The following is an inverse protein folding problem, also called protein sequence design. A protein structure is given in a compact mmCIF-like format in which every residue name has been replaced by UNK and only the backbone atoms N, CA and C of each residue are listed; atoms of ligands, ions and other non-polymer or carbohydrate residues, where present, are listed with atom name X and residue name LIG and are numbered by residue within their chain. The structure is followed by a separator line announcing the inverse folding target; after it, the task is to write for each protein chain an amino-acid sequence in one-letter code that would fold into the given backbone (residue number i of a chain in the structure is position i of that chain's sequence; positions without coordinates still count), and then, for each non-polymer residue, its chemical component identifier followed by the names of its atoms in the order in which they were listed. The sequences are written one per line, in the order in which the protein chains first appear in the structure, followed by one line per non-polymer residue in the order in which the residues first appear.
data_IF_493815897113
#
_entry.id   IF_493815897113
#
_cell.length_a   1.000
_cell.length_b   1.000
_cell.length_c   1.000
_cell.angle_alpha   90.00
_cell.angle_beta   90.00
_cell.angle_gamma   90.00
#
_symmetry.space_group_name_H-M   'P 1'
#
loop_
_entity.id
_entity.type
_entity.pdbx_description
1 polymer ?
#
# COMPACT_ATOMS: atom_id res chain seq x y z
N UNK A 1 12.49 11.79 -1.71
CA UNK A 1 12.46 10.13 -1.12
C UNK A 1 13.40 9.26 -0.64
N UNK A 2 14.28 9.10 0.53
CA UNK A 2 15.02 8.28 1.16
C UNK A 2 14.90 6.98 0.91
N UNK A 3 15.59 5.57 0.25
CA UNK A 3 15.26 4.92 0.06
C UNK A 3 16.25 4.00 0.76
N UNK A 4 15.92 2.86 2.02
CA UNK A 4 16.91 2.00 2.71
C UNK A 4 17.11 0.78 1.78
N UNK A 5 18.77 0.81 0.97
CA UNK A 5 18.81 -0.26 0.43
C UNK A 5 19.80 -1.18 1.42
N UNK A 6 18.94 -2.25 1.40
CA UNK A 6 19.61 -3.40 2.14
C UNK A 6 19.71 -4.88 1.58
N UNK A 7 21.09 -5.83 1.56
CA UNK A 7 21.43 -6.43 0.74
C UNK A 7 21.59 -7.51 2.09
N UNK A 8 21.12 -9.16 1.52
CA UNK A 8 20.98 -10.05 2.55
C UNK A 8 22.23 -11.03 1.63
N UNK A 9 22.95 -11.31 2.79
CA UNK A 9 24.19 -12.23 2.57
C UNK A 9 24.39 -13.70 3.21
N UNK A 10 23.14 -13.97 3.85
CA UNK A 10 22.69 -15.40 4.21
C UNK A 10 22.12 -15.17 5.77
N UNK A 11 21.74 -16.25 6.30
CA UNK A 11 20.84 -16.61 7.29
C UNK A 11 21.75 -15.96 8.75
N UNK A 12 22.81 -16.22 8.91
CA UNK A 12 23.20 -15.48 10.20
C UNK A 12 22.65 -14.28 9.98
N UNK A 13 22.16 -12.90 9.08
CA UNK A 13 22.84 -11.76 9.36
C UNK A 13 21.13 -11.41 9.40
N UNK A 14 20.49 -12.49 9.30
CA UNK A 14 18.83 -12.39 8.70
C UNK A 14 18.47 -11.59 9.90
N UNK A 15 18.71 -11.65 11.49
CA UNK A 15 17.87 -11.04 12.52
C UNK A 15 18.57 -9.45 12.14
N UNK A 16 19.72 -9.48 11.86
CA UNK A 16 20.31 -8.10 12.03
C UNK A 16 19.40 -7.56 10.70
N UNK A 17 18.97 -8.05 9.92
CA UNK A 17 18.52 -7.12 8.29
C UNK A 17 16.90 -7.07 9.04
N UNK A 18 16.75 -7.81 9.55
CA UNK A 18 15.09 -7.40 10.43
C UNK A 18 15.18 -5.96 10.90
N UNK A 19 16.27 -6.36 12.32
CA UNK A 19 15.89 -4.79 12.50
C UNK A 19 16.54 -3.83 12.24
N UNK A 20 16.75 -3.89 11.06
CA UNK A 20 17.81 -2.89 9.90
C UNK A 20 16.52 -2.22 9.42
N UNK A 21 15.69 -3.18 8.99
CA UNK A 21 14.11 -2.94 7.98
C UNK A 21 13.17 -2.24 8.74
N UNK A 22 13.26 -2.72 10.40
CA UNK A 22 12.45 -2.72 11.33
C UNK A 22 12.30 -1.03 11.79
N UNK A 23 13.96 -0.77 11.88
CA UNK A 23 14.01 0.59 12.42
C UNK A 23 13.73 1.76 11.57
N UNK A 24 13.87 0.95 10.26
CA UNK A 24 14.11 2.01 9.14
C UNK A 24 11.98 2.53 8.69
N UNK A 25 11.58 1.31 9.39
CA UNK A 25 10.07 1.79 8.75
C UNK A 25 9.43 2.22 9.92
N UNK A 26 10.38 2.46 10.99
CA UNK A 26 9.71 2.94 12.46
C UNK A 26 10.13 4.33 12.35
N UNK A 27 11.39 4.68 11.96
CA UNK A 27 11.82 5.80 12.13
C UNK A 27 12.62 6.77 11.34
N UNK A 28 12.72 5.70 9.84
CA UNK A 28 13.10 6.01 9.09
C UNK A 28 12.22 6.62 7.69
N UNK A 29 12.94 6.14 6.38
CA UNK A 29 11.70 6.56 5.07
C UNK A 29 10.75 5.60 4.91
N UNK A 30 10.49 5.07 6.16
CA UNK A 30 9.06 4.01 5.84
C UNK A 30 9.10 3.10 4.74
N UNK A 31 10.33 3.19 3.80
CA UNK A 31 10.27 2.44 2.91
C UNK A 31 11.91 1.98 2.69
N UNK A 32 11.62 0.34 2.55
CA UNK A 32 12.90 -0.69 2.42
C UNK A 32 12.47 -1.54 1.38
N UNK A 33 14.29 -1.12 0.32
CA UNK A 33 14.18 -2.30 -0.69
C UNK A 33 15.19 -3.34 -0.21
N UNK A 34 15.10 -4.58 -0.42
CA UNK A 34 15.80 -5.71 0.10
C UNK A 34 16.05 -6.50 -1.15
N UNK A 35 17.44 -6.59 -1.49
CA UNK A 35 17.84 -6.94 -2.71
C UNK A 35 18.05 -8.56 -2.06
N UNK A 36 18.72 -9.63 -3.29
CA UNK A 36 18.67 -10.88 -3.00
C UNK A 36 17.88 -11.47 -1.86
N UNK A 37 17.19 -11.04 -1.52
CA UNK A 37 15.93 -11.80 -0.78
C UNK A 37 16.12 -13.44 -0.85
N UNK A 38 16.31 -14.69 -0.68
CA UNK A 38 16.05 -15.82 -1.09
C UNK A 38 14.84 -16.11 -1.34
N UNK A 39 14.64 -16.51 -2.38
CA UNK A 39 13.19 -17.06 -2.73
C UNK A 39 13.30 -18.91 -2.51
N UNK A 40 12.50 -19.47 -1.83
CA UNK A 40 12.36 -20.57 -1.23
C UNK A 40 11.06 -21.20 -1.76
N UNK A 41 11.09 -22.39 -2.69
CA UNK A 41 9.73 -22.80 -3.70
C UNK A 41 8.13 -23.05 -2.41
N UNK A 42 8.66 -22.93 -1.10
CA UNK A 42 7.51 -22.88 -0.08
C UNK A 42 7.10 -21.69 0.28
N UNK A 43 7.83 -20.41 -0.31
CA UNK A 43 8.11 -19.16 0.34
C UNK A 43 7.80 -18.74 2.00
N UNK A 44 8.61 -20.19 2.32
CA UNK A 44 8.75 -19.78 4.44
C UNK A 44 9.50 -19.14 4.66
N UNK A 45 10.54 -18.38 4.05
CA UNK A 45 11.51 -17.32 4.02
C UNK A 45 10.67 -15.99 4.16
N UNK A 46 9.79 -15.96 3.17
CA UNK A 46 8.88 -14.66 3.17
C UNK A 46 8.02 -14.32 3.90
N UNK A 47 7.65 -15.70 4.22
CA UNK A 47 6.50 -16.22 5.52
C UNK A 47 6.48 -15.34 7.07
N UNK A 48 8.19 -15.82 7.18
CA UNK A 48 9.07 -15.85 8.11
C UNK A 48 9.17 -13.96 8.68
N UNK A 49 9.40 -13.41 7.39
CA UNK A 49 9.45 -11.87 7.70
C UNK A 49 8.12 -11.09 7.92
N UNK A 50 6.99 -11.17 6.82
CA UNK A 50 6.10 -11.22 7.22
C UNK A 50 5.46 -11.13 8.78
N UNK A 51 5.59 -12.65 9.10
CA UNK A 51 5.22 -12.71 10.79
C UNK A 51 5.74 -11.29 11.47
N UNK A 52 6.76 -11.43 10.86
CA UNK A 52 7.69 -10.93 12.05
C UNK A 52 7.42 -9.00 12.47
N UNK A 53 6.54 -8.48 11.52
CA UNK A 53 6.04 -7.26 11.45
C UNK A 53 4.75 -7.12 11.94
N UNK A 54 4.14 -8.22 13.01
CA UNK A 54 2.94 -8.48 13.30
C UNK A 54 2.08 -9.27 13.04
N UNK A 55 1.23 -10.15 13.68
CA UNK A 55 0.25 -10.97 13.31
C UNK A 55 -0.77 -10.42 12.13
N UNK A 56 -1.29 -11.80 11.70
CA UNK A 56 -2.56 -10.98 9.89
C UNK A 56 -3.59 -10.59 10.58
N UNK A 57 -3.42 -9.48 10.40
CA UNK A 57 -4.54 -8.45 9.71
C UNK A 57 -4.52 -8.64 8.53
N UNK A 58 -5.60 -9.82 8.32
CA UNK A 58 -7.10 -8.99 8.00
C UNK A 58 -7.28 -10.76 7.55
N UNK A 59 -8.72 -11.60 8.38
CA UNK A 59 -9.18 -12.22 7.88
C UNK A 59 -10.09 -12.45 7.39
N UNK A 60 -10.74 -10.74 6.56
CA UNK A 60 -11.68 -10.74 6.56
C UNK A 60 -11.28 -9.63 4.73
N UNK A 61 -10.06 -10.36 4.48
CA UNK A 61 -9.50 -9.12 3.10
C UNK A 61 -9.17 -10.75 2.09
N UNK A 62 -9.29 -11.73 2.19
CA UNK A 62 -8.69 -13.17 1.74
C UNK A 62 -9.29 -12.91 -0.20
N UNK A 63 -8.61 -12.95 -0.45
CA UNK A 63 -8.88 -13.15 -2.41
C UNK A 63 -8.60 -14.55 -1.97
N UNK A 64 -9.99 -15.44 -1.98
CA UNK A 64 -9.67 -16.75 -2.27
C UNK A 64 -9.29 -17.53 -2.91
N UNK A 65 -9.10 -17.09 -4.64
CA UNK A 65 -8.47 -17.63 -5.56
C UNK A 65 -7.25 -17.52 -5.56
N UNK A 66 -6.47 -16.96 -4.93
CA UNK A 66 -4.86 -16.51 -5.42
C UNK A 66 -4.40 -16.73 -4.21
N UNK A 67 -4.81 -17.05 -2.96
CA UNK A 67 -3.95 -17.50 -1.61
C UNK A 67 -2.93 -18.55 -2.37
N UNK A 68 -1.70 -18.26 -1.79
CA UNK A 68 -0.25 -19.33 -2.13
C UNK A 68 -0.88 -20.40 -1.37
N UNK A 69 -1.07 -20.23 -0.05
CA UNK A 69 -1.34 -21.23 1.44
C UNK A 69 -3.08 -21.33 1.42
N UNK A 70 -3.63 -22.28 1.68
CA UNK A 70 -5.03 -22.61 2.75
C UNK A 70 -4.66 -21.50 4.02
N UNK A 71 -5.81 -20.90 3.86
CA UNK A 71 -5.72 -19.53 5.18
C UNK A 71 -4.78 -18.55 5.15
N UNK A 72 -3.78 -18.08 3.94
CA UNK A 72 -2.70 -17.20 4.37
C UNK A 72 -3.23 -16.15 3.71
N UNK A 73 -2.65 -14.96 3.69
CA UNK A 73 -2.76 -13.83 2.87
C UNK A 73 -2.08 -13.31 2.28
N UNK A 74 -1.10 -14.50 1.94
CA UNK A 74 0.01 -14.10 0.55
C UNK A 74 -0.77 -14.14 -0.62
N UNK A 75 -0.64 -13.34 -1.66
CA UNK A 75 -1.29 -13.43 -2.89
C UNK A 75 -0.11 -13.37 -3.92
N UNK A 76 -0.27 -14.62 -4.98
CA UNK A 76 0.66 -14.45 -6.29
C UNK A 76 -0.34 -13.48 -6.90
N UNK A 77 0.56 -12.61 -7.60
CA UNK A 77 -0.09 -11.60 -8.45
C UNK A 77 0.87 -12.31 -9.72
N UNK A 78 0.57 -12.85 -10.91
CA UNK A 78 1.06 -13.08 -11.90
C UNK A 78 0.17 -12.43 -12.84
N UNK A 79 0.92 -11.97 -14.16
CA UNK A 79 -0.01 -11.55 -15.66
C UNK A 79 -1.35 -12.27 -16.01
N UNK A 80 -1.87 -11.67 -16.06
CA UNK A 80 -3.33 -12.12 -16.35
C UNK A 80 -3.72 -11.23 -17.66
N UNK A 81 -3.20 -11.72 -18.65
CA UNK A 81 -3.29 -10.75 -19.83
C UNK A 81 -4.87 -10.72 -20.46
N UNK A 82 -5.62 -12.11 -20.00
CA UNK A 82 -7.05 -12.05 -20.73
C UNK A 82 -8.14 -11.45 -19.52
N UNK A 83 -7.57 -10.68 -18.28
CA UNK A 83 -8.42 -10.81 -17.60
C UNK A 83 -9.01 -11.58 -17.05
N UNK A 84 -9.11 -13.07 -16.99
CA UNK A 84 -9.21 -13.72 -16.61
C UNK A 84 -10.48 -13.49 -15.02
N UNK A 85 -9.86 -13.09 -13.86
CA UNK A 85 -10.13 -12.64 -12.56
C UNK A 85 -10.42 -10.99 -12.85
N UNK A 86 -11.71 -10.56 -12.62
CA UNK A 86 -11.83 -9.32 -12.93
C UNK A 86 -11.56 -8.56 -11.34
N UNK A 87 -11.55 -8.92 -10.39
CA UNK A 87 -11.01 -8.73 -8.89
C UNK A 87 -9.39 -8.63 -8.85
N UNK A 88 -8.49 -9.27 -9.85
CA UNK A 88 -7.21 -9.16 -9.70
C UNK A 88 -6.54 -8.10 -10.79
N UNK A 89 -7.37 -6.84 -10.20
CA UNK A 89 -6.68 -5.54 -11.21
C UNK A 89 -5.02 -5.51 -11.11
N UNK A 90 -4.82 -5.71 -10.09
CA UNK A 90 -2.66 -6.07 -10.29
C UNK A 90 -2.20 -6.86 -10.81
N UNK A 91 -2.74 -7.82 -11.60
CA UNK A 91 -2.83 -8.63 -12.60
C UNK A 91 -2.83 -8.33 -13.65
N UNK A 92 -3.25 -7.36 -14.07
CA UNK A 92 -3.38 -6.50 -15.45
C UNK A 92 -1.98 -5.84 -15.97
N UNK A 93 -2.50 -5.35 -17.13
CA UNK A 93 -1.73 -4.08 -17.64
C UNK A 93 -2.09 -2.95 -17.31
N UNK A 94 -3.33 -2.61 -16.72
CA UNK A 94 -3.33 -1.35 -16.61
C UNK A 94 -2.87 -0.87 -15.61
N UNK A 95 -2.92 0.96 -16.09
CA UNK A 95 -2.08 1.65 -14.83
C UNK A 95 -3.07 1.36 -13.19
N UNK A 96 -2.42 1.39 -12.48
CA UNK A 96 -2.49 1.33 -10.78
C UNK A 96 -2.29 2.48 -9.88
N UNK A 97 -2.82 3.22 -9.60
CA UNK A 97 -2.86 4.83 -9.12
C UNK A 97 -2.29 4.22 -7.83
N UNK A 98 -1.48 5.41 -7.51
CA UNK A 98 -0.77 5.61 -6.36
C UNK A 98 -2.06 5.73 -5.05
N UNK A 99 -1.73 4.45 -4.21
CA UNK A 99 -3.10 4.30 -3.10
C UNK A 99 -2.19 3.77 -2.04
N UNK A 100 -2.83 3.82 -1.10
CA UNK A 100 -2.86 2.85 0.46
C UNK A 100 -3.59 1.38 0.32
N UNK A 101 -2.76 0.74 0.64
CA UNK A 101 -3.70 -0.37 1.11
C UNK A 101 -5.01 -0.67 1.98
N UNK A 102 -5.93 -1.23 1.68
CA UNK A 102 -6.89 -1.83 3.03
C UNK A 102 -7.08 0.14 3.31
N UNK A 103 -7.21 1.14 2.94
CA UNK A 103 -7.86 2.76 2.88
C UNK A 103 -9.36 2.20 4.09
N UNK A 104 -10.07 1.94 3.38
CA UNK A 104 -11.48 1.67 3.97
C UNK A 104 -11.71 0.67 5.23
N UNK A 105 -10.69 0.60 5.77
CA UNK A 105 -10.82 -0.24 7.16
C UNK A 105 -10.37 0.64 8.05
N UNK A 106 -10.50 0.32 9.25
CA UNK A 106 -11.17 1.62 10.67
C UNK A 106 -9.85 1.44 10.89
N UNK A 107 -8.79 0.09 11.03
CA UNK A 107 -7.13 0.34 11.01
C UNK A 107 -6.83 -0.66 9.54
N UNK A 108 -5.89 0.54 9.07
CA UNK A 108 -5.40 -0.04 7.57
C UNK A 108 -4.54 -0.81 7.83
N UNK A 109 -3.74 -1.33 6.59
CA UNK A 109 -2.35 -1.99 6.82
C UNK A 109 -1.41 -1.13 7.25
N UNK A 110 -0.94 -1.22 8.01
CA UNK A 110 0.87 -0.39 8.75
C UNK A 110 1.82 -0.95 7.52
N UNK A 111 1.89 -2.09 7.25
CA UNK A 111 3.21 -2.39 6.39
C UNK A 111 2.26 -2.97 5.22
N UNK A 112 2.67 -2.94 3.69
CA UNK A 112 2.61 -3.39 2.62
C UNK A 112 4.27 -4.48 2.21
N UNK A 113 4.28 -5.57 1.95
CA UNK A 113 5.41 -6.01 1.61
C UNK A 113 5.09 -6.73 0.27
N UNK A 114 5.88 -6.46 -0.56
CA UNK A 114 6.15 -6.87 -2.22
C UNK A 114 7.45 -8.00 -2.73
N UNK A 115 7.61 -8.81 -3.03
CA UNK A 115 8.26 -9.90 -3.01
C UNK A 115 8.31 -9.61 -4.42
N UNK A 116 9.07 -9.47 -5.15
CA UNK A 116 9.09 -9.91 -6.84
C UNK A 116 10.21 -11.44 -7.37
N UNK A 117 9.21 -12.58 -7.29
CA UNK A 117 9.75 -13.47 -8.04
C UNK A 117 10.34 -13.69 -9.46
N UNK A 118 9.80 -12.53 -10.00
CA UNK A 118 10.10 -12.76 -11.78
C UNK A 118 10.17 -11.62 -12.32
N UNK A 119 11.28 -10.63 -12.51
CA UNK A 119 11.79 -9.30 -12.90
C UNK A 119 10.99 -9.57 -14.41
N UNK A 120 10.55 -8.54 -15.03
CA UNK A 120 10.33 -8.25 -16.58
C UNK A 120 11.63 -8.80 -17.33
N UNK A 121 11.52 -9.09 -17.80
CA UNK A 121 12.70 -9.07 -19.09
C UNK A 121 12.82 -7.48 -19.83
N UNK A 122 12.04 -6.50 -19.72
CA UNK A 122 12.52 -4.91 -19.84
C UNK A 122 12.47 -4.38 -18.78
N UNK A 123 13.71 -3.32 -18.62
CA UNK A 123 14.01 -2.87 -17.22
C UNK A 123 13.07 -1.65 -17.26
N UNK A 124 12.31 -1.23 -18.30
CA UNK A 124 11.49 0.01 -17.83
C UNK A 124 9.69 -0.44 -17.66
N UNK A 125 9.58 -1.97 -17.61
CA UNK A 125 8.16 -2.41 -17.07
C UNK A 125 8.19 -2.52 -15.48
N UNK A 126 6.84 -2.58 -15.46
CA UNK A 126 6.18 -3.26 -13.93
C UNK A 126 6.87 -2.32 -12.84
N UNK A 127 7.56 -1.45 -12.94
CA UNK A 127 8.13 -0.45 -11.64
C UNK A 127 7.20 -0.11 -10.67
N UNK A 128 7.51 -0.51 -9.63
CA UNK A 128 6.22 0.52 -8.41
C UNK A 128 7.19 1.69 -8.77
N UNK A 129 5.90 2.58 -8.20
CA UNK A 129 5.61 3.87 -8.22
C UNK A 129 5.30 4.20 -6.52
N UNK A 130 6.57 5.23 -5.77
CA UNK A 130 6.20 5.42 -4.51
C UNK A 130 6.43 7.04 -4.39
N UNK A 131 5.63 7.23 -3.03
CA UNK A 131 5.66 8.68 -2.68
C UNK A 131 5.58 8.40 -1.52
N UNK A 132 6.10 9.90 -1.00
CA UNK A 132 5.75 9.76 0.63
C UNK A 132 4.90 10.81 1.06
N UNK A 133 5.00 10.73 1.84
CA UNK A 133 3.36 11.66 2.30
C UNK A 133 4.18 13.49 2.58
N UNK A 134 5.27 13.31 2.79
CA UNK A 134 5.35 14.77 2.99
C UNK A 134 5.62 14.94 1.41
N UNK A 135 6.19 14.78 0.92
CA UNK A 135 6.26 15.10 -0.97
C UNK A 135 4.66 15.12 -1.49
N UNK A 136 3.60 15.01 -1.13
CA UNK A 136 2.19 15.00 -1.34
C UNK A 136 2.06 16.54 -1.08
N UNK A 137 2.16 16.44 0.56
CA UNK A 137 1.87 17.91 1.49
C UNK A 137 2.32 19.17 0.76
N UNK A 138 3.64 18.93 0.15
CA UNK A 138 3.93 19.90 -0.37
C UNK A 138 3.51 20.71 -1.63
N UNK A 139 2.77 19.83 -2.41
CA UNK A 139 2.08 20.19 -3.76
C UNK A 139 0.35 20.22 -3.00
N UNK A 140 -0.16 20.32 -1.86
CA UNK A 140 -1.55 20.94 -1.19
C UNK A 140 -1.03 22.26 -0.65
N UNK A 141 -2.39 23.10 -0.57
CA UNK A 141 -2.15 24.33 0.15
C UNK A 141 -3.08 24.15 1.72
N UNK A 142 -2.55 24.79 2.34
CA UNK A 142 -2.37 24.64 4.03
C UNK A 142 -4.33 24.26 4.45
N UNK A 143 -4.99 24.77 3.24
CA UNK A 143 -6.13 24.90 3.43
C UNK A 143 -6.63 23.55 3.07
N UNK A 144 -6.19 22.67 2.05
CA UNK A 144 -6.53 21.37 1.81
C UNK A 144 -6.33 20.60 2.67
N UNK A 145 -4.58 20.92 3.32
CA UNK A 145 -4.47 20.00 4.04
C UNK A 145 -5.30 19.62 5.49
N UNK A 146 -5.66 21.03 5.87
CA UNK A 146 -6.89 20.79 6.97
C UNK A 146 -7.86 20.50 6.79
N UNK A 147 -8.67 20.72 5.43
CA UNK A 147 -9.88 20.04 5.38
C UNK A 147 -9.67 18.20 5.44
N UNK A 148 -8.48 17.92 4.90
CA UNK A 148 -8.31 16.02 4.57
C UNK A 148 -8.54 15.85 5.79
N UNK A 149 -7.58 16.74 7.06
CA UNK A 149 -7.87 16.23 8.22
C UNK A 149 -8.32 16.27 9.24
N UNK A 150 -9.51 17.11 8.56
CA UNK A 150 -10.82 17.86 9.83
C UNK A 150 -11.95 16.89 8.74
N UNK A 151 -12.39 16.80 8.12
CA UNK A 151 -12.85 16.44 7.50
C UNK A 151 -13.51 14.29 7.30
N UNK A 152 -14.38 13.95 7.67
CA UNK A 152 -14.77 12.81 8.11
C UNK A 152 -15.18 11.52 6.96
N UNK A 153 -15.30 10.97 6.67
CA UNK A 153 -15.66 10.66 4.55
C UNK A 153 -16.34 9.28 5.54
N UNK A 154 -17.41 8.82 4.38
CA UNK A 154 -17.77 7.54 4.91
C UNK A 154 -17.23 6.46 4.50
N UNK A 155 -16.66 5.35 5.14
CA UNK A 155 -16.30 4.23 4.11
C UNK A 155 -17.21 3.42 4.45
N UNK A 156 -17.87 2.20 3.52
CA UNK A 156 -18.63 0.70 3.84
C UNK A 156 -17.05 0.03 3.45
N UNK A 157 -17.77 -1.00 5.28
CA UNK A 157 -17.13 -2.14 5.53
C UNK A 157 -17.62 -3.71 5.33
N UNK A 158 -17.69 -3.80 4.10
CA UNK A 158 -18.98 -5.33 4.07
C UNK A 158 -20.41 -4.45 3.81
N UNK A 159 -21.53 -5.39 4.33
CA UNK A 159 -22.51 -5.16 3.79
C UNK A 159 -23.39 -3.97 4.91
N UNK A 160 -23.21 -4.18 6.33
CA UNK A 160 -23.83 -2.83 7.23
C UNK A 160 -23.06 -2.63 7.82
N UNK A 161 -21.58 -2.06 7.63
CA UNK A 161 -20.74 -1.38 8.76
C UNK A 161 -19.97 -0.08 7.77
N UNK A 162 -20.22 0.84 8.66
CA UNK A 162 -19.92 2.40 7.92
C UNK A 162 -19.06 2.80 9.11
N UNK A 163 -17.46 3.23 8.45
CA UNK A 163 -16.58 3.79 9.32
C UNK A 163 -16.38 5.42 8.58
N UNK A 164 -16.18 5.87 9.71
CA UNK A 164 -15.96 7.54 9.38
C UNK A 164 -14.68 7.99 9.84
N UNK A 165 -13.48 8.03 8.89
CA UNK A 165 -12.70 8.27 9.02
C UNK A 165 -11.76 9.49 8.20
N UNK A 166 -10.70 10.56 8.59
CA UNK A 166 -10.13 11.36 7.99
C UNK A 166 -9.54 10.78 6.76
N UNK A 167 -9.19 11.61 5.79
CA UNK A 167 -8.20 10.62 4.63
C UNK A 167 -6.83 11.13 4.96
N UNK A 168 -6.76 12.46 6.03
CA UNK A 168 -5.20 12.92 6.47
C UNK A 168 -4.67 12.65 7.81
N UNK A 169 -4.40 12.06 8.57
CA UNK A 169 -4.00 12.32 9.99
C UNK A 169 -2.16 12.41 10.79
N UNK A 170 -2.72 12.27 11.92
CA UNK A 170 -1.02 12.58 12.30
C UNK A 170 -1.25 11.05 13.45
N UNK A 171 -0.11 10.61 13.51
CA UNK A 171 0.17 9.56 14.20
C UNK A 171 0.94 10.09 15.38
N UNK A 172 0.95 9.38 16.42
CA UNK A 172 1.49 9.85 17.99
C UNK A 172 3.21 10.63 18.11
N UNK A 173 3.70 10.28 16.85
CA UNK A 173 4.96 10.55 16.84
C UNK A 173 4.94 12.12 15.72
N UNK A 174 3.80 12.61 15.80
CA UNK A 174 3.59 13.37 14.99
C UNK A 174 3.61 13.66 13.28
N UNK A 175 3.88 12.64 12.80
CA UNK A 175 4.02 12.53 11.04
C UNK A 175 2.84 12.63 10.55
N UNK A 176 2.29 12.77 9.11
CA UNK A 176 1.28 12.39 8.36
C UNK A 176 1.36 11.35 8.14
N UNK A 177 0.14 11.03 8.06
CA UNK A 177 -0.45 9.21 7.58
C UNK A 177 -1.35 9.67 6.38
N UNK A 178 -1.71 9.14 5.42
CA UNK A 178 -2.24 9.35 4.01
C UNK A 178 -3.35 8.04 4.29
N UNK A 179 -4.63 7.79 4.73
CA UNK A 179 -5.62 7.11 3.81
C UNK A 179 -6.21 7.39 2.39
N UNK A 180 -5.99 6.28 1.17
CA UNK A 180 -6.24 6.95 -0.41
C UNK A 180 -6.11 5.88 -1.22
N UNK A 181 -7.29 5.22 -1.81
CA UNK A 181 -7.45 4.65 -2.34
C UNK A 181 -8.64 4.73 -3.40
N UNK A 182 -8.67 5.71 -4.74
CA UNK A 182 -9.19 5.94 -5.74
C UNK A 182 -10.32 5.17 -6.11
N UNK A 183 -10.12 3.91 -6.84
CA UNK A 183 -11.13 2.41 -6.80
C UNK A 183 -12.10 2.34 -5.78
N UNK A 184 -11.23 2.09 -4.50
CA UNK A 184 -12.09 1.97 -2.98
C UNK A 184 -12.90 3.43 -2.73
N UNK A 185 -12.21 4.57 -2.86
CA UNK A 185 -13.42 5.80 -2.63
C UNK A 185 -14.24 5.88 -3.81
N UNK A 186 -14.09 5.69 -4.97
CA UNK A 186 -15.44 5.24 -5.83
C UNK A 186 -16.66 4.38 -5.74
N UNK A 187 -16.35 3.16 -5.00
CA UNK A 187 -17.17 2.19 -4.54
C UNK A 187 -17.37 2.20 -3.48
N UNK A 188 -16.64 2.56 -2.56
CA UNK A 188 -17.33 2.31 -0.84
C UNK A 188 -17.27 3.52 -0.30
N UNK A 189 -17.39 4.79 -0.70
CA UNK A 189 -17.99 6.12 -0.54
C UNK A 189 -18.97 6.61 -0.57
N UNK A 190 -19.91 7.20 0.01
CA UNK A 190 -21.36 7.67 -0.62
C UNK A 190 -20.78 8.14 -1.88
N UNK A 191 -21.33 8.13 -2.87
CA UNK A 191 -21.15 9.25 -4.05
C UNK A 191 -21.51 10.67 -3.94
N UNK A 192 -21.88 10.93 -2.68
CA UNK A 192 -22.52 12.56 -2.83
C UNK A 192 -21.14 12.95 -2.03
N UNK A 193 -20.42 12.27 -1.27
CA UNK A 193 -19.38 12.66 -0.29
C UNK A 193 -18.29 13.34 -1.63
N UNK A 194 -17.96 11.93 -2.42
CA UNK A 194 -17.25 12.10 -3.30
C UNK A 194 -16.93 12.96 -4.41
N UNK A 195 -18.32 12.94 -4.89
CA UNK A 195 -18.59 14.15 -6.09
C UNK A 195 -18.36 15.37 -5.43
N UNK A 196 -18.89 15.85 -3.96
CA UNK A 196 -19.12 17.29 -3.86
C UNK A 196 -17.47 18.17 -2.89
N UNK A 197 -16.72 16.80 -2.89
CA UNK A 197 -15.59 17.28 -2.17
C UNK A 197 -14.49 18.03 -3.04
N UNK A 198 -14.16 19.24 -3.37
CA UNK A 198 -12.62 19.53 -4.11
C UNK A 198 -11.82 19.13 -3.77
N UNK A 199 -11.56 19.17 -2.12
CA UNK A 199 -9.98 18.91 -1.76
C UNK A 199 -9.50 17.12 -2.40
N UNK A 200 -10.52 16.28 -2.30
CA UNK A 200 -9.95 14.82 -2.63
C UNK A 200 -9.93 15.06 -4.05
N UNK A 201 -10.65 15.80 -5.36
CA UNK A 201 -10.05 16.10 -6.62
C UNK A 201 -8.73 17.00 -6.54
N UNK A 202 -8.77 18.10 -6.12
CA UNK A 202 -7.39 18.19 -5.96
C UNK A 202 -6.15 17.42 -5.23
N UNK A 203 -6.78 16.15 -4.14
CA UNK A 203 -5.70 15.27 -3.92
C UNK A 203 -5.28 14.28 -5.23
N UNK A 204 -5.98 13.95 -6.13
CA UNK A 204 -6.38 13.16 -7.28
C UNK A 204 -5.45 13.47 -7.95
N UNK A 205 -5.72 14.58 -8.25
CA UNK A 205 -4.97 15.57 -9.58
C UNK A 205 -3.04 15.61 -9.47
N UNK A 206 -2.48 15.81 -7.72
CA UNK A 206 -1.52 15.70 -7.15
C UNK A 206 -1.04 14.33 -7.36
N UNK A 207 -1.54 13.73 -7.03
CA UNK A 207 -1.41 11.69 -7.09
C UNK A 207 -0.73 11.63 -8.72
N UNK A 208 -2.20 12.06 -9.42
CA UNK A 208 -1.46 11.87 -11.07
C UNK A 208 -0.37 12.67 -11.57
N UNK A 209 -0.38 13.92 -10.65
CA UNK A 209 1.38 14.78 -11.58
C UNK A 209 2.48 13.85 -10.96
N UNK A 210 2.54 12.85 -9.84
CA UNK A 210 3.44 12.62 -8.98
C UNK A 210 3.35 11.37 -10.25
N UNK A 211 2.34 10.33 -10.64
CA UNK A 211 2.87 9.32 -11.46
C UNK A 211 3.39 9.79 -13.08
N UNK A 212 3.12 11.05 -13.12
CA UNK A 212 3.55 11.37 -15.07
C UNK A 212 4.65 11.62 -14.91
N UNK A 213 5.66 12.38 -13.44
CA UNK A 213 6.95 12.15 -13.60
C UNK A 213 7.25 11.82 -11.78
N UNK A 214 7.77 10.52 -12.33
CA UNK A 214 8.14 9.56 -11.52
C UNK A 214 9.63 9.94 -10.60
#
# INVERSE_FOLDING_TARGET
MHILWLQWRGISELKNLFNQIHENLLHGSGICVVKNVPIDDDNVSYLSIAKSFGGELLRDSRMPSRSLEADTVIYRVEEDPLNTDPYAHSATNAHFPLHTDCAHFLYPAEVVMLLCVQPSTNDDDGKTILTDVDDILTMLTEQQISELASSRFTWWQGTNKQVQVPILNKSDDGRWRIRFNQATLMREMNASDFAKSPVLQSLIEVLEKIELNP
#
